data_IF_777809098055
#
_entry.id   IF_777809098055
#
_cell.length_a   1.000
_cell.length_b   1.000
_cell.length_c   1.000
_cell.angle_alpha   90.00
_cell.angle_beta   90.00
_cell.angle_gamma   90.00
#
_symmetry.space_group_name_H-M   'P 1'
#
loop_
_entity.id
_entity.type
_entity.pdbx_description
1 polymer ?
#
# COMPACT_ATOMS: atom_id res chain seq x y z
N UNK A 1 -10.73 52.07 -31.72
CA UNK A 1 -11.11 50.62 -31.46
C UNK A 1 -9.88 50.23 -30.66
N UNK A 2 -10.31 49.37 -29.26
CA UNK A 2 -8.88 49.30 -28.94
C UNK A 2 -9.35 47.38 -29.51
N UNK A 3 -7.78 47.40 -29.33
CA UNK A 3 -7.89 45.64 -30.23
C UNK A 3 -8.21 45.24 -28.70
N UNK A 4 -8.56 44.09 -29.68
CA UNK A 4 -9.43 42.78 -28.01
C UNK A 4 -8.08 41.85 -27.95
N UNK A 5 -7.36 41.59 -26.76
CA UNK A 5 -6.99 40.71 -26.08
C UNK A 5 -7.35 39.14 -26.50
N UNK A 6 -7.23 38.55 -27.25
CA UNK A 6 -7.04 37.53 -27.17
C UNK A 6 -6.74 36.49 -25.89
N UNK A 7 -7.52 35.41 -25.11
CA UNK A 7 -6.46 35.06 -24.34
C UNK A 7 -5.82 33.76 -24.58
N UNK A 8 -4.48 33.15 -24.08
CA UNK A 8 -3.75 32.00 -24.46
C UNK A 8 -4.39 31.10 -23.69
N UNK A 9 -4.84 30.40 -24.35
CA UNK A 9 -5.93 29.09 -23.71
C UNK A 9 -5.37 27.72 -24.13
N UNK A 10 -4.55 27.16 -23.57
CA UNK A 10 -5.22 25.66 -23.23
C UNK A 10 -5.10 24.30 -23.87
N UNK A 11 -3.25 24.41 -24.79
CA UNK A 11 -3.05 23.52 -25.06
C UNK A 11 -1.77 22.96 -23.72
N UNK A 12 -1.57 23.63 -23.16
CA UNK A 12 -0.36 22.09 -21.57
C UNK A 12 -1.41 21.97 -21.03
N UNK A 13 -2.93 22.64 -20.24
CA UNK A 13 -2.99 22.42 -19.05
C UNK A 13 -4.02 20.84 -19.29
N UNK A 14 -4.34 20.97 -20.47
CA UNK A 14 -5.33 19.69 -21.00
C UNK A 14 -4.43 18.61 -21.36
N UNK A 15 -3.08 18.85 -21.50
CA UNK A 15 -1.85 17.39 -21.87
C UNK A 15 -1.41 17.03 -20.32
N UNK A 16 -1.68 17.77 -19.31
CA UNK A 16 -0.88 17.73 -18.18
C UNK A 16 -2.09 17.50 -17.56
N UNK A 17 -3.55 17.27 -17.91
CA UNK A 17 -4.67 17.16 -16.75
C UNK A 17 -4.73 15.29 -17.16
N UNK A 18 -4.78 15.39 -18.50
CA UNK A 18 -4.58 13.27 -19.26
C UNK A 18 -3.73 12.65 -19.19
N UNK A 19 -2.48 13.06 -18.74
CA UNK A 19 -1.34 12.73 -18.07
C UNK A 19 -1.95 12.56 -16.70
N UNK A 20 -1.84 12.89 -15.46
CA UNK A 20 -2.02 13.00 -14.52
C UNK A 20 -3.30 11.97 -13.96
N UNK A 21 -4.43 12.10 -15.06
CA UNK A 21 -5.85 10.87 -14.98
C UNK A 21 -5.30 9.76 -15.15
N UNK A 22 -4.46 9.90 -16.34
CA UNK A 22 -3.67 8.13 -16.62
C UNK A 22 -3.12 7.60 -15.73
N UNK A 23 -2.17 8.43 -15.13
CA UNK A 23 -1.31 8.02 -13.37
C UNK A 23 -1.86 7.82 -12.22
N UNK A 24 -2.76 8.33 -12.38
CA UNK A 24 -3.93 8.37 -11.12
C UNK A 24 -4.60 6.96 -11.68
N UNK A 25 -5.27 6.89 -12.48
CA UNK A 25 -5.93 5.65 -12.62
C UNK A 25 -5.35 3.88 -13.00
N UNK A 26 -3.89 4.28 -13.74
CA UNK A 26 -3.09 3.04 -13.62
C UNK A 26 -2.29 2.49 -12.46
N UNK A 27 -2.22 3.68 -11.33
CA UNK A 27 -1.57 3.56 -9.79
C UNK A 27 -2.47 2.74 -8.99
N UNK A 28 -4.41 3.59 -9.12
CA UNK A 28 -5.47 3.17 -8.39
C UNK A 28 -5.28 1.27 -9.18
N UNK A 29 -5.75 1.12 -10.27
CA UNK A 29 -5.93 -0.72 -10.88
C UNK A 29 -4.89 -1.51 -10.21
N UNK A 30 -3.54 -0.58 -10.38
CA UNK A 30 -1.97 -1.46 -9.83
C UNK A 30 -2.39 -1.79 -8.36
N UNK A 31 -2.77 -0.91 -7.56
CA UNK A 31 -3.02 -0.90 -5.91
C UNK A 31 -4.18 -1.56 -5.42
N UNK A 32 -5.38 -1.58 -6.35
CA UNK A 32 -6.20 -2.51 -6.11
C UNK A 32 -5.77 -4.49 -6.15
N UNK A 33 -5.28 -4.26 -7.54
CA UNK A 33 -4.78 -5.66 -7.83
C UNK A 33 -3.80 -5.98 -6.54
N UNK A 34 -3.06 -5.23 -6.67
CA UNK A 34 -1.76 -5.80 -5.69
C UNK A 34 -2.52 -5.90 -4.08
N UNK A 35 -3.65 -6.11 -3.67
CA UNK A 35 -3.69 -5.88 -2.06
C UNK A 35 -4.85 -7.14 -2.31
N UNK A 36 -5.83 -6.81 -3.62
CA UNK A 36 -6.94 -8.49 -3.93
C UNK A 36 -6.35 -9.45 -3.79
N UNK A 37 -5.13 -9.57 -5.23
CA UNK A 37 -4.58 -10.74 -5.58
C UNK A 37 -4.09 -12.00 -4.35
N UNK A 38 -3.05 -11.56 -3.68
CA UNK A 38 -2.26 -11.86 -2.49
C UNK A 38 -3.26 -12.41 -1.64
N UNK A 39 -4.95 -11.86 -1.24
CA UNK A 39 -5.81 -12.28 -0.92
C UNK A 39 -6.30 -13.03 -1.33
N UNK A 40 -7.07 -13.22 -2.40
CA UNK A 40 -7.40 -14.39 -3.63
C UNK A 40 -6.97 -15.45 -3.37
N UNK A 41 -5.66 -15.89 -3.82
CA UNK A 41 -5.04 -16.54 -3.50
C UNK A 41 -4.62 -17.42 -1.78
N UNK A 42 -4.33 -16.63 -1.11
CA UNK A 42 -4.61 -17.13 0.30
C UNK A 42 -5.70 -17.86 0.96
N UNK A 43 -6.39 -17.00 0.56
CA UNK A 43 -7.83 -17.80 0.75
C UNK A 43 -8.48 -19.13 -0.11
N UNK A 44 -7.62 -19.11 -1.29
CA UNK A 44 -7.79 -20.58 -2.00
C UNK A 44 -6.65 -21.60 -1.12
N UNK A 45 -5.94 -21.29 -0.83
CA UNK A 45 -5.26 -22.30 -0.20
C UNK A 45 -6.03 -22.56 1.84
N UNK A 46 -6.94 -22.78 1.30
CA UNK A 46 -8.46 -23.55 2.36
C UNK A 46 -7.87 -23.58 3.74
N UNK A 47 -6.68 -24.51 3.76
CA UNK A 47 -6.55 -25.36 4.98
C UNK A 47 -4.54 -24.64 5.03
N UNK A 48 -5.03 -23.46 5.77
CA UNK A 48 -4.10 -22.78 6.85
C UNK A 48 -5.00 -22.75 7.82
N UNK A 49 -5.61 -23.55 7.92
CA UNK A 49 -6.30 -23.68 9.65
C UNK A 49 -5.81 -25.13 10.67
N UNK A 50 -4.48 -25.95 9.57
CA UNK A 50 -4.09 -26.48 10.86
C UNK A 50 -2.80 -25.55 11.78
N UNK A 51 -3.06 -24.25 11.88
CA UNK A 51 -2.39 -23.72 12.03
C UNK A 51 -2.85 -22.62 12.77
N UNK A 52 -2.21 -21.66 14.22
CA UNK A 52 -2.93 -20.81 14.85
C UNK A 52 -2.88 -19.51 13.99
N UNK A 53 -3.31 -18.69 13.94
CA UNK A 53 -3.96 -17.33 13.65
C UNK A 53 -2.41 -16.94 13.67
N UNK A 54 -1.59 -16.75 14.90
CA UNK A 54 -0.40 -16.05 14.83
C UNK A 54 0.52 -16.51 13.76
N UNK A 55 0.73 -17.88 13.72
CA UNK A 55 1.54 -18.35 12.81
C UNK A 55 1.17 -18.09 11.35
N UNK A 56 0.34 -18.02 10.76
CA UNK A 56 -0.51 -17.64 9.45
C UNK A 56 -0.34 -16.19 9.24
N UNK A 57 -0.15 -15.16 10.28
CA UNK A 57 0.30 -13.82 10.14
C UNK A 57 1.67 -13.81 10.10
N UNK A 58 2.96 -14.76 11.23
CA UNK A 58 3.87 -14.68 10.44
C UNK A 58 4.24 -15.41 9.49
N UNK A 59 3.86 -16.74 8.67
CA UNK A 59 3.99 -16.61 7.31
C UNK A 59 3.81 -16.08 6.24
N UNK A 60 2.08 -14.85 6.26
CA UNK A 60 2.00 -14.09 5.63
C UNK A 60 2.72 -12.66 5.07
N UNK A 61 3.41 -12.38 6.57
CA UNK A 61 4.00 -10.63 6.94
C UNK A 61 5.46 -10.87 6.69
N UNK A 62 6.27 -11.87 7.62
CA UNK A 62 7.79 -12.34 7.77
C UNK A 62 8.26 -12.39 6.18
N UNK A 63 8.13 -12.69 5.38
CA UNK A 63 8.64 -13.19 4.10
C UNK A 63 8.78 -11.63 3.38
N UNK A 64 7.63 -11.26 3.45
CA UNK A 64 7.19 -9.39 3.37
C UNK A 64 8.16 -8.60 3.68
N UNK A 65 8.55 -8.45 4.65
CA UNK A 65 9.44 -7.61 5.27
C UNK A 65 10.98 -7.82 4.91
N UNK A 66 11.13 -9.22 4.96
CA UNK A 66 12.71 -9.58 4.47
C UNK A 66 12.90 -9.38 3.30
N UNK A 67 11.74 -9.50 1.98
CA UNK A 67 11.51 -9.46 0.48
C UNK A 67 11.96 -7.33 0.26
N UNK A 68 11.03 -6.41 1.65
CA UNK A 68 11.04 -4.90 1.43
C UNK A 68 12.64 -4.51 2.13
N UNK A 69 13.00 -5.72 2.83
CA UNK A 69 14.34 -5.16 2.96
C UNK A 69 15.90 -5.16 1.88
N UNK A 70 15.35 -6.35 1.06
CA UNK A 70 16.37 -6.49 0.14
C UNK A 70 15.96 -6.28 -1.24
N UNK A 71 14.68 -6.23 -1.79
CA UNK A 71 14.57 -5.99 -3.31
C UNK A 71 14.65 -4.11 -3.61
N UNK A 72 14.62 -3.38 -2.59
CA UNK A 72 15.53 -2.18 -3.33
C UNK A 72 16.70 -2.15 -3.51
N UNK A 73 17.30 -3.06 -2.91
CA UNK A 73 18.59 -2.68 -3.29
C UNK A 73 18.88 -3.25 -4.73
N UNK A 74 18.33 -4.32 -5.45
CA UNK A 74 18.56 -4.78 -6.61
C UNK A 74 17.81 -4.19 -7.75
N UNK A 75 16.28 -3.59 -7.16
CA UNK A 75 15.53 -3.09 -8.39
C UNK A 75 15.97 -2.20 -9.50
N UNK A 76 17.61 -1.29 -8.86
CA UNK A 76 17.88 -0.72 -9.94
C UNK A 76 18.58 -1.22 -11.63
N UNK A 77 19.43 -2.35 -11.03
CA UNK A 77 20.40 -3.31 -11.60
C UNK A 77 19.76 -3.99 -13.04
N UNK A 78 18.04 -3.82 -12.66
CA UNK A 78 17.25 -4.80 -13.74
C UNK A 78 16.15 -3.92 -14.67
N UNK A 79 15.98 -4.12 -15.77
CA UNK A 79 14.80 -2.86 -16.69
C UNK A 79 13.48 -3.35 -16.01
N UNK A 80 13.01 -2.29 -15.75
CA UNK A 80 11.53 -2.39 -15.25
C UNK A 80 10.69 -3.24 -16.01
N UNK A 81 10.84 -3.56 -17.57
CA UNK A 81 9.69 -4.56 -18.12
C UNK A 81 10.29 -6.25 -17.50
N UNK A 82 11.42 -6.63 -16.97
CA UNK A 82 11.85 -7.79 -16.85
C UNK A 82 10.76 -8.26 -14.88
N UNK A 83 11.03 -6.82 -14.52
CA UNK A 83 10.33 -6.99 -12.92
C UNK A 83 8.79 -7.94 -13.37
N UNK A 84 8.40 -6.96 -14.52
CA UNK A 84 6.92 -7.01 -14.60
C UNK A 84 6.48 -8.51 -15.40
N UNK A 85 7.33 -9.26 -16.15
CA UNK A 85 7.44 -10.54 -16.61
C UNK A 85 7.32 -11.63 -15.40
N UNK A 86 8.90 -11.21 -14.31
CA UNK A 86 8.41 -12.08 -13.21
C UNK A 86 7.91 -12.08 -12.13
N UNK A 87 7.18 -11.14 -12.19
CA UNK A 87 5.92 -10.55 -11.34
C UNK A 87 4.49 -11.47 -11.17
N UNK A 88 4.50 -10.91 -12.87
CA UNK A 88 3.07 -11.65 -13.37
C UNK A 88 3.03 -13.17 -13.70
N UNK A 89 4.68 -13.52 -14.12
CA UNK A 89 4.87 -15.40 -13.97
C UNK A 89 4.55 -15.97 -12.47
N UNK A 90 5.62 -15.14 -11.75
CA UNK A 90 5.30 -15.96 -10.53
C UNK A 90 3.64 -16.09 -9.87
N UNK A 91 2.57 -14.93 -10.10
CA UNK A 91 1.47 -15.17 -9.71
C UNK A 91 0.65 -15.70 -10.62
N UNK A 92 0.55 -16.23 -11.76
CA UNK A 92 0.51 -17.40 -12.98
C UNK A 92 0.72 -18.79 -11.82
N UNK A 93 2.11 -18.78 -12.07
CA UNK A 93 2.88 -20.05 -11.25
C UNK A 93 1.74 -20.43 -9.58
N UNK A 94 1.98 -18.88 -8.81
CA UNK A 94 1.17 -19.21 -7.67
C UNK A 94 -0.39 -19.69 -7.97
N UNK A 95 -0.92 -19.08 -8.79
CA UNK A 95 -2.64 -18.80 -8.87
C UNK A 95 -2.51 -20.84 -9.50
N UNK A 96 -1.89 -21.48 -9.99
CA UNK A 96 -2.11 -22.53 -10.76
C UNK A 96 -1.36 -23.57 -9.75
N UNK A 97 -0.09 -23.29 -8.47
CA UNK A 97 -0.25 -24.19 -7.53
C UNK A 97 -0.85 -24.62 -6.84
N UNK A 98 -1.27 -23.43 -6.21
CA UNK A 98 -2.67 -23.12 -5.85
C UNK A 98 -4.59 -23.75 -5.47
N UNK A 99 -4.34 -23.72 -7.10
CA UNK A 99 -5.80 -24.58 -7.49
C UNK A 99 -5.09 -25.82 -7.84
N UNK A 100 -3.73 -26.74 -7.97
CA UNK A 100 -3.46 -27.60 -7.83
C UNK A 100 -2.98 -28.46 -6.96
N UNK A 101 -3.47 -27.55 -5.81
CA UNK A 101 -3.38 -28.45 -4.43
C UNK A 101 -4.88 -29.08 -4.18
N UNK A 102 -4.58 -30.43 -3.93
CA UNK A 102 -5.88 -31.03 -3.62
C UNK A 102 -5.71 -30.37 -1.69
N UNK A 103 -7.25 -31.38 -1.59
CA UNK A 103 -7.45 -30.64 0.15
C UNK A 103 -6.36 -31.81 1.10
N UNK A 104 -5.66 -32.87 0.66
CA UNK A 104 -5.00 -33.48 1.12
C UNK A 104 -3.40 -33.11 1.21
N UNK A 105 -2.75 -31.88 0.33
CA UNK A 105 -1.09 -31.72 0.05
C UNK A 105 -0.86 -31.59 1.49
N UNK A 106 0.39 -32.00 1.64
CA UNK A 106 1.07 -31.64 3.31
C UNK A 106 1.53 -30.51 3.18
N UNK A 107 1.07 -30.12 4.82
CA UNK A 107 1.44 -28.57 5.18
C UNK A 107 2.48 -27.86 4.60
N UNK A 108 3.98 -28.02 4.89
CA UNK A 108 5.04 -27.35 4.25
C UNK A 108 5.03 -27.09 2.78
N UNK A 109 4.18 -28.13 1.84
CA UNK A 109 3.95 -27.05 0.08
C UNK A 109 3.00 -25.92 0.34
N UNK A 110 1.71 -25.85 1.39
CA UNK A 110 1.20 -25.33 1.44
C UNK A 110 1.91 -23.99 2.17
N UNK A 111 2.93 -23.95 2.75
CA UNK A 111 3.59 -22.73 3.75
C UNK A 111 4.02 -22.79 2.74
N UNK A 112 4.96 -23.04 1.98
CA UNK A 112 5.63 -22.61 0.49
C UNK A 112 5.30 -21.70 -0.44
N UNK A 113 3.96 -22.04 -0.44
CA UNK A 113 3.36 -21.21 -1.66
C UNK A 113 2.93 -20.35 -1.10
N UNK A 114 2.64 -20.58 0.31
CA UNK A 114 1.79 -19.09 0.93
C UNK A 114 3.05 -18.05 1.17
N UNK A 115 4.63 -18.63 1.64
CA UNK A 115 6.06 -17.55 1.63
C UNK A 115 6.35 -17.21 0.30
N UNK A 116 5.93 -17.82 -1.06
CA UNK A 116 6.39 -17.19 -2.46
C UNK A 116 4.89 -16.34 -2.86
N UNK A 117 3.52 -16.57 -2.02
CA UNK A 117 2.81 -15.36 -2.72
C UNK A 117 3.34 -14.13 -1.91
N UNK A 118 3.63 -14.23 -0.75
CA UNK A 118 3.77 -13.15 0.24
C UNK A 118 4.92 -12.30 -0.02
N UNK A 119 5.96 -13.41 -0.59
CA UNK A 119 7.38 -12.38 -1.08
C UNK A 119 6.84 -11.82 -2.37
N UNK A 120 6.22 -12.35 -3.41
CA UNK A 120 5.90 -11.96 -4.68
C UNK A 120 4.76 -10.71 -4.38
N UNK A 121 4.21 -10.45 -3.74
CA UNK A 121 3.23 -9.48 -3.33
C UNK A 121 4.20 -8.16 -2.34
N UNK A 122 5.61 -8.50 -1.66
CA UNK A 122 6.08 -7.45 -1.15
C UNK A 122 7.10 -6.96 -2.38
N UNK A 123 7.29 -7.70 -3.68
CA UNK A 123 8.33 -7.15 -4.50
C UNK A 123 7.33 -6.40 -5.64
N UNK A 124 5.89 -6.80 -5.49
CA UNK A 124 5.57 -5.92 -6.43
C UNK A 124 4.82 -5.03 -5.81
N UNK A 125 4.67 -4.40 -4.36
CA UNK A 125 4.27 -3.57 -3.99
C UNK A 125 5.76 -2.54 -4.18
N UNK A 126 7.38 -3.15 -3.55
CA UNK A 126 8.50 -2.41 -3.45
C UNK A 126 8.32 -1.65 -5.15
N UNK A 127 8.09 -2.67 -6.40
CA UNK A 127 8.54 -2.14 -7.34
C UNK A 127 7.59 -1.11 -7.88
N UNK A 128 6.06 -0.99 -7.22
CA UNK A 128 5.64 0.30 -7.97
C UNK A 128 5.10 1.52 -6.86
N UNK A 129 5.72 1.24 -5.72
CA UNK A 129 6.32 2.08 -4.81
C UNK A 129 7.72 2.79 -4.98
N UNK A 130 8.24 2.31 -5.63
CA UNK A 130 9.77 3.08 -6.43
C UNK A 130 9.75 3.85 -7.20
N UNK A 131 8.75 3.24 -8.02
CA UNK A 131 7.94 4.32 -9.25
C UNK A 131 7.45 5.62 -8.75
N UNK A 132 6.91 5.92 -7.27
CA UNK A 132 6.27 7.13 -7.13
C UNK A 132 7.20 8.16 -7.11
N UNK A 133 8.66 7.79 -7.52
CA UNK A 133 10.01 9.05 -7.70
C UNK A 133 9.77 9.28 -9.11
N UNK A 134 9.71 9.16 -10.09
CA UNK A 134 9.34 9.61 -11.47
C UNK A 134 7.78 10.08 -11.41
N UNK A 135 6.72 9.33 -10.78
CA UNK A 135 5.40 9.86 -11.49
C UNK A 135 4.31 10.70 -10.69
N UNK A 136 5.19 11.11 -9.49
CA UNK A 136 5.21 12.29 -8.12
C UNK A 136 3.81 12.06 -7.75
N UNK A 137 2.90 13.07 -7.31
CA UNK A 137 2.13 12.91 -6.12
C UNK A 137 1.10 11.86 -6.50
N UNK A 138 0.59 12.52 -8.16
CA UNK A 138 -0.65 11.86 -8.53
C UNK A 138 -0.76 10.65 -8.85
N UNK A 139 0.09 9.75 -8.70
CA UNK A 139 0.85 8.13 -8.47
C UNK A 139 0.52 7.84 -6.88
N UNK A 140 0.67 8.73 -6.33
CA UNK A 140 0.85 8.54 -4.46
C UNK A 140 -0.75 8.40 -4.71
N UNK A 141 -1.74 9.33 -4.48
CA UNK A 141 -2.82 9.49 -4.82
C UNK A 141 -3.52 8.68 -5.23
N UNK A 142 -3.17 8.12 -6.64
CA UNK A 142 -3.81 6.69 -7.38
C UNK A 142 -3.57 5.47 -6.44
N UNK A 143 -2.49 5.30 -6.13
CA UNK A 143 -1.69 3.89 -5.15
C UNK A 143 -2.50 4.00 -3.68
N UNK A 144 -2.43 4.94 -3.63
CA UNK A 144 -3.29 4.84 -1.99
C UNK A 144 -4.31 4.49 -2.35
N UNK A 145 -5.48 5.20 -2.64
CA UNK A 145 -7.19 4.95 -3.51
C UNK A 145 -7.16 3.50 -3.88
N UNK A 146 -6.06 2.87 -4.76
CA UNK A 146 -6.41 1.88 -5.18
C UNK A 146 -6.46 0.60 -4.11
N UNK A 147 -5.65 0.92 -3.22
CA UNK A 147 -4.82 -0.14 -2.02
C UNK A 147 -6.42 0.02 -1.16
N UNK A 148 -6.71 1.10 -0.72
CA UNK A 148 -7.91 1.17 0.27
C UNK A 148 -8.64 0.77 -0.14
N UNK A 149 -9.67 0.45 -1.23
CA UNK A 149 -10.55 0.20 -2.19
C UNK A 149 -10.51 -1.61 -2.06
N UNK A 150 -9.41 -1.88 -2.72
CA UNK A 150 -8.86 -3.08 -2.68
C UNK A 150 -9.08 -3.72 -1.00
N UNK A 151 -8.60 -3.06 -0.03
CA UNK A 151 -9.06 -3.28 1.50
C UNK A 151 -10.34 -3.41 1.17
N UNK A 152 -10.82 -2.25 1.12
CA UNK A 152 -12.53 -2.71 1.32
C UNK A 152 -13.34 -3.42 0.27
N UNK A 153 -12.75 -4.20 -0.69
CA UNK A 153 -13.03 -5.11 -1.40
C UNK A 153 -12.78 -6.54 -0.27
N UNK A 154 -11.30 -6.63 -0.27
CA UNK A 154 -10.97 -7.79 0.76
C UNK A 154 -12.05 -8.09 2.02
N UNK A 155 -12.82 -7.08 2.64
CA UNK A 155 -13.04 -6.79 3.69
C UNK A 155 -14.79 -7.57 3.48
N UNK A 156 -15.12 -6.77 2.12
CA UNK A 156 -16.83 -8.07 1.82
C UNK A 156 -16.57 -8.88 1.32
N UNK A 157 -15.49 -9.51 0.02
CA UNK A 157 -15.44 -10.50 -0.80
C UNK A 157 -15.82 -11.56 0.06
N UNK A 158 -15.11 -12.19 1.14
CA UNK A 158 -16.00 -13.56 1.56
C UNK A 158 -17.32 -13.20 1.71
N UNK A 159 -18.13 -12.37 2.18
CA UNK A 159 -19.66 -12.31 2.46
C UNK A 159 -20.49 -12.28 0.85
N UNK A 160 -20.04 -11.57 0.01
CA UNK A 160 -20.32 -11.51 -1.34
C UNK A 160 -20.57 -13.04 -1.95
N UNK A 161 -19.04 -13.54 -1.93
CA UNK A 161 -19.05 -14.93 -2.49
C UNK A 161 -19.91 -16.18 -2.18
N UNK A 162 -19.54 -16.23 -0.30
CA UNK A 162 -20.42 -17.03 -0.16
C UNK A 162 -21.85 -17.10 0.27
N UNK A 163 -22.32 -16.01 0.70
CA UNK A 163 -23.54 -15.30 1.28
C UNK A 163 -24.52 -15.63 -0.41
N UNK A 164 -24.20 -14.27 -1.18
CA UNK A 164 -24.47 -14.02 -2.42
C UNK A 164 -24.79 -15.06 -3.24
N UNK A 165 -23.54 -15.25 -3.56
CA UNK A 165 -23.27 -16.18 -4.82
C UNK A 165 -23.23 -17.62 -4.37
N UNK A 166 -23.56 -18.39 -3.00
CA UNK A 166 -23.04 -19.10 -2.58
C UNK A 166 -21.92 -19.94 -3.18
N UNK A 167 -20.94 -19.63 -3.18
CA UNK A 167 -19.80 -19.83 -4.22
C UNK A 167 -18.30 -20.06 -2.87
N UNK A 168 -17.70 -21.51 -3.17
CA UNK A 168 -16.78 -21.24 -2.09
C UNK A 168 -15.84 -20.62 -2.25
N UNK A 169 -15.10 -19.97 -1.73
CA UNK A 169 -13.97 -18.98 -1.92
C UNK A 169 -12.62 -19.48 -2.76
N UNK A 170 -12.80 -20.76 -3.05
CA UNK A 170 -11.96 -21.86 -3.90
C UNK A 170 -11.80 -21.43 -5.33
N UNK A 171 -13.12 -21.16 -5.62
CA UNK A 171 -13.41 -21.10 -6.96
C UNK A 171 -13.46 -19.37 -7.20
N UNK A 172 -12.78 -18.51 -5.84
CA UNK A 172 -12.59 -17.25 -6.56
C UNK A 172 -10.97 -17.14 -7.20
N UNK A 173 -10.69 -18.17 -7.19
CA UNK A 173 -9.21 -18.21 -7.19
C UNK A 173 -8.83 -17.30 -8.87
N UNK A 174 -10.32 -17.91 -10.02
CA UNK A 174 -10.37 -17.68 -11.17
C UNK A 174 -9.88 -16.48 -11.40
N UNK A 175 -10.24 -15.16 -10.36
CA UNK A 175 -10.44 -14.29 -10.43
C UNK A 175 -8.93 -13.45 -10.51
N UNK A 176 -8.25 -13.88 -9.97
CA UNK A 176 -6.88 -13.69 -9.82
C UNK A 176 -6.58 -13.13 -11.28
N UNK A 177 -6.47 -14.49 -11.98
CA UNK A 177 -6.60 -13.81 -13.89
C UNK A 177 -6.79 -12.68 -14.07
N UNK A 178 -7.67 -11.99 -13.66
CA UNK A 178 -8.10 -10.79 -14.22
C UNK A 178 -7.60 -10.15 -13.32
N UNK A 179 -7.71 -10.10 -12.37
CA UNK A 179 -6.49 -9.02 -11.75
C UNK A 179 -5.12 -9.13 -12.80
N UNK A 180 -4.71 -9.84 -12.69
CA UNK A 180 -3.49 -9.88 -13.26
C UNK A 180 -3.27 -9.49 -14.97
N UNK A 181 -4.40 -9.82 -15.73
CA UNK A 181 -4.46 -8.81 -16.58
C UNK A 181 -4.49 -7.50 -16.74
N UNK A 182 -5.78 -7.11 -15.72
CA UNK A 182 -5.85 -5.68 -15.69
C UNK A 182 -4.42 -5.12 -15.00
N UNK A 183 -3.32 -5.68 -14.38
CA UNK A 183 -2.10 -5.38 -13.62
C UNK A 183 -1.27 -5.30 -15.12
N UNK A 184 -1.36 -6.01 -16.10
CA UNK A 184 -0.50 -6.10 -17.34
C UNK A 184 -1.08 -4.69 -18.35
N UNK A 185 -2.42 -4.65 -18.80
CA UNK A 185 -2.83 -3.94 -19.55
C UNK A 185 -2.49 -2.42 -19.08
N UNK A 186 -2.79 -2.33 -17.77
CA UNK A 186 -2.54 -1.05 -16.98
C UNK A 186 -1.04 -0.58 -16.88
N UNK A 187 0.13 -1.63 -17.08
CA UNK A 187 1.43 -1.10 -17.20
C UNK A 187 1.72 -1.04 -18.69
N UNK A 188 1.42 -1.73 -19.66
CA UNK A 188 1.87 -1.52 -20.80
C UNK A 188 0.62 -0.43 -21.45
N UNK A 189 -0.63 -0.48 -21.53
CA UNK A 189 -1.33 0.40 -22.12
C UNK A 189 -1.43 2.02 -21.31
N UNK A 190 -1.59 1.84 -20.11
CA UNK A 190 -2.46 2.95 -18.84
C UNK A 190 -1.00 3.92 -18.96
N UNK A 191 -0.27 3.43 -18.45
CA UNK A 191 1.11 4.07 -17.41
C UNK A 191 1.59 4.55 -18.81
N UNK A 192 1.74 5.84 -18.74
CA UNK A 192 2.15 6.94 -19.63
C UNK A 192 4.23 6.66 -19.63
N UNK A 193 4.69 6.68 -20.39
CA UNK A 193 6.25 6.84 -20.49
C UNK A 193 6.31 7.93 -19.40
N UNK A 194 7.57 7.32 -18.54
CA UNK A 194 7.97 8.63 -17.37
C UNK A 194 8.54 9.94 -18.51
N UNK A 195 7.98 11.20 -18.05
CA UNK A 195 8.08 12.16 -18.39
C UNK A 195 9.67 12.82 -17.95
N UNK A 196 10.99 12.54 -18.93
CA UNK A 196 12.20 13.38 -18.56
C UNK A 196 11.78 14.84 -17.94
N UNK A 197 12.02 14.86 -16.72
CA UNK A 197 11.75 15.77 -16.12
C UNK A 197 12.94 16.78 -16.80
N UNK A 198 13.14 17.66 -17.73
CA UNK A 198 13.75 18.54 -17.85
C UNK A 198 13.88 19.60 -16.76
N UNK A 199 15.04 20.20 -15.76
CA UNK A 199 14.66 20.74 -14.89
C UNK A 199 14.55 22.25 -15.47
N UNK A 200 12.99 22.75 -14.74
CA UNK A 200 12.95 24.15 -15.41
C UNK A 200 13.75 24.81 -14.37
N UNK A 201 15.03 25.13 -15.72
CA UNK A 201 15.95 25.89 -15.43
C UNK A 201 15.81 26.83 -16.71
N UNK A 202 15.11 27.73 -16.72
CA UNK A 202 14.76 29.14 -17.66
C UNK A 202 13.62 29.56 -17.71
N UNK A 203 13.70 30.81 -16.20
CA UNK A 203 12.54 31.66 -16.46
C UNK A 203 13.23 32.96 -15.58
N UNK A 204 14.21 33.04 -15.51
CA UNK A 204 14.72 34.61 -15.09
C UNK A 204 16.49 34.67 -15.83
N UNK A 205 16.25 35.80 -16.59
CA UNK A 205 17.76 36.31 -17.06
C UNK A 205 18.73 35.26 -18.37
N UNK A 206 18.06 35.63 -19.46
CA UNK A 206 18.56 35.93 -20.75
C UNK A 206 17.97 36.60 -21.24
N UNK A 207 17.68 38.18 -21.11
CA UNK A 207 17.15 39.49 -22.17
C UNK A 207 18.62 39.95 -22.24
N UNK A 208 19.49 39.69 -22.92
CA UNK A 208 20.69 40.18 -24.01
C UNK A 208 21.54 39.48 -25.02
N UNK A 209 22.17 39.75 -26.33
CA UNK A 209 22.77 38.96 -26.65
C UNK A 209 22.70 38.18 -28.17
N UNK A 210 22.91 38.76 -29.47
CA UNK A 210 23.03 37.94 -30.66
C UNK A 210 24.28 37.22 -30.63
N UNK A 211 24.58 35.93 -31.65
CA UNK A 211 25.26 35.83 -32.17
C UNK A 211 26.40 34.38 -31.40
N UNK A 212 26.04 33.04 -31.71
CA UNK A 212 26.92 32.19 -32.40
C UNK A 212 26.20 31.01 -32.44
N UNK A 213 26.20 30.25 -33.64
CA UNK A 213 25.56 28.59 -33.79
C UNK A 213 26.56 27.98 -33.82
N UNK A 214 27.34 27.31 -33.51
CA UNK A 214 27.65 25.93 -33.12
C UNK A 214 28.28 25.33 -32.24
N UNK A 215 28.27 25.94 -30.43
CA UNK A 215 28.90 25.07 -29.28
C UNK A 215 27.83 24.25 -28.69
N UNK A 216 26.69 24.20 -28.88
CA UNK A 216 25.37 23.54 -28.15
C UNK A 216 25.72 21.74 -28.27
N UNK A 217 26.15 21.45 -28.91
CA UNK A 217 25.84 19.83 -29.19
C UNK A 217 27.55 18.96 -28.49
N UNK A 218 28.64 19.78 -28.18
CA UNK A 218 29.41 19.52 -27.45
C UNK A 218 29.26 19.22 -26.17
N UNK A 219 28.42 20.73 -25.16
CA UNK A 219 28.00 20.57 -23.96
C UNK A 219 27.41 19.20 -23.42
N UNK A 220 26.80 19.54 -24.43
CA UNK A 220 25.42 18.03 -23.68
C UNK A 220 25.84 16.90 -24.40
N UNK A 221 26.89 16.96 -25.17
CA UNK A 221 27.46 15.18 -25.19
C UNK A 221 28.56 15.00 -24.08
N UNK A 222 29.25 16.19 -23.21
CA UNK A 222 29.82 16.30 -22.34
C UNK A 222 29.44 16.12 -21.02
N UNK A 223 28.65 16.48 -20.53
CA UNK A 223 27.30 16.17 -19.41
C UNK A 223 26.27 14.96 -19.42
N UNK A 224 26.45 14.54 -20.82
CA UNK A 224 25.36 13.27 -20.31
C UNK A 224 26.69 12.00 -20.79
N UNK A 225 28.12 12.38 -21.21
CA UNK A 225 29.69 11.33 -20.94
C UNK A 225 29.85 11.56 -19.24
N UNK A 226 29.55 13.21 -18.79
CA UNK A 226 29.63 12.93 -17.15
C UNK A 226 28.94 12.24 -16.54
N UNK A 227 27.45 12.03 -17.03
CA UNK A 227 26.54 11.29 -16.45
C UNK A 227 26.19 9.63 -16.43
N UNK A 228 27.54 9.09 -17.66
CA UNK A 228 27.55 8.16 -17.92
C UNK A 228 28.86 7.85 -17.14
N UNK A 229 29.73 8.31 -17.22
CA UNK A 229 31.09 8.39 -16.37
C UNK A 229 30.44 8.10 -15.18
N UNK A 230 30.00 8.82 -14.47
CA UNK A 230 29.39 8.73 -12.82
C UNK A 230 28.10 7.74 -12.66
N UNK A 231 27.70 6.97 -13.70
CA UNK A 231 26.90 6.10 -13.68
C UNK A 231 28.02 4.89 -13.45
N UNK A 232 29.26 5.33 -13.96
CA UNK A 232 30.33 3.40 -14.17
C UNK A 232 30.72 3.60 -12.43
N UNK A 233 29.78 2.24 -12.04
CA UNK A 233 30.34 1.21 -10.96
C UNK A 233 30.90 1.73 -9.51
N UNK A 234 29.78 2.56 -9.23
CA UNK A 234 29.90 2.79 -7.82
C UNK A 234 29.41 0.87 -7.37
N UNK A 235 30.14 0.25 -6.72
CA UNK A 235 30.35 -1.34 -6.15
C UNK A 235 28.63 -1.82 -5.57
N UNK A 236 28.17 -2.84 -6.09
CA UNK A 236 26.96 -3.08 -5.02
C UNK A 236 26.99 -2.90 -3.79
N UNK A 237 28.31 -3.22 -3.01
CA UNK A 237 28.62 -3.10 -1.65
C UNK A 237 28.59 -1.67 -0.97
N UNK A 238 29.39 -1.07 -1.90
CA UNK A 238 29.21 0.56 -1.67
C UNK A 238 28.16 1.43 -1.37
N UNK A 239 26.98 0.75 -2.86
CA UNK A 239 25.62 1.54 -2.47
C UNK A 239 24.83 1.42 -1.78
N UNK A 240 24.86 -0.69 -1.30
CA UNK A 240 24.16 -0.85 -0.29
C UNK A 240 24.70 -0.54 0.97
N UNK A 241 26.12 -0.36 1.46
CA UNK A 241 26.72 0.43 2.21
C UNK A 241 25.89 1.72 2.64
N UNK A 242 25.93 2.80 1.68
CA UNK A 242 25.32 3.87 1.71
C UNK A 242 23.53 3.76 1.60
N UNK A 243 23.11 3.02 1.17
CA UNK A 243 21.74 2.85 1.39
C UNK A 243 21.40 2.51 3.10
N UNK A 244 22.24 1.32 3.23
CA UNK A 244 21.82 1.19 4.80
C UNK A 244 21.99 2.16 5.87
N UNK A 245 23.12 3.10 4.67
CA UNK A 245 23.32 4.86 6.51
C UNK A 245 22.04 5.90 6.07
N UNK A 246 21.39 5.38 4.73
CA UNK A 246 20.50 6.34 4.39
C UNK A 246 19.07 6.31 5.51
N UNK A 247 19.07 4.69 5.26
CA UNK A 247 17.76 3.67 6.00
C UNK A 247 18.31 4.40 7.79
N UNK A 248 19.35 3.93 8.02
CA UNK A 248 19.29 4.22 9.92
C UNK A 248 19.40 5.20 10.37
N UNK A 249 19.89 6.74 9.30
CA UNK A 249 20.11 7.77 10.00
C UNK A 249 18.63 8.62 9.95
N UNK A 250 18.19 8.74 9.04
CA UNK A 250 17.10 10.14 8.87
C UNK A 250 15.87 9.04 8.22
N UNK A 251 15.96 8.27 7.69
CA UNK A 251 14.40 7.53 6.79
C UNK A 251 13.62 7.04 7.90
N UNK A 252 14.56 6.36 8.37
CA UNK A 252 13.95 5.54 9.73
C UNK A 252 13.38 6.39 10.77
N UNK A 253 13.98 6.71 11.17
CA UNK A 253 13.28 8.10 11.87
C UNK A 253 12.29 9.18 11.16
N UNK A 254 11.96 9.08 10.63
CA UNK A 254 11.09 10.29 9.33
C UNK A 254 9.52 9.76 9.21
N UNK A 255 10.03 8.21 8.57
CA UNK A 255 8.86 7.60 7.65
C UNK A 255 8.94 6.54 8.23
N UNK A 256 9.67 5.86 8.65
CA UNK A 256 9.43 4.19 8.65
C UNK A 256 8.59 4.11 10.36
N UNK A 257 9.70 4.71 10.93
CA UNK A 257 8.79 4.30 12.45
C UNK A 257 7.40 5.38 12.69
N UNK A 258 7.43 6.40 12.13
CA UNK A 258 5.95 6.70 12.64
C UNK A 258 4.81 5.92 11.75
N UNK A 259 4.84 5.58 10.37
CA UNK A 259 4.27 4.29 9.51
C UNK A 259 4.24 3.17 10.31
N UNK A 260 5.58 2.92 10.91
CA UNK A 260 5.04 0.95 11.95
C UNK A 260 3.87 1.61 13.33
N UNK A 261 4.17 2.74 13.81
CA UNK A 261 3.46 2.71 14.88
C UNK A 261 2.07 3.30 14.26
N UNK A 262 1.87 3.85 13.36
CA UNK A 262 0.36 3.75 12.79
C UNK A 262 0.18 2.65 12.49
N UNK A 263 0.18 1.59 11.55
CA UNK A 263 0.23 0.40 11.25
C UNK A 263 -0.06 -0.51 12.14
N UNK A 264 0.55 -0.57 13.18
CA UNK A 264 0.76 -1.13 14.73
C UNK A 264 -0.86 -0.87 15.51
N UNK A 265 -1.02 0.56 15.52
CA UNK A 265 -2.32 1.02 16.12
C UNK A 265 -3.58 0.24 15.69
N UNK A 266 -3.08 0.60 14.25
CA UNK A 266 -4.64 0.51 13.41
C UNK A 266 -4.87 -1.07 13.32
N UNK A 267 -3.86 -1.87 13.11
CA UNK A 267 -3.88 -3.32 12.88
C UNK A 267 -4.53 -4.04 14.67
N UNK A 268 -3.71 -3.56 15.43
CA UNK A 268 -4.57 -3.89 17.04
C UNK A 268 -6.08 -3.61 17.09
N UNK A 269 -6.44 -2.48 16.79
CA UNK A 269 -7.70 -2.02 17.08
C UNK A 269 -8.78 -2.71 15.82
N UNK A 270 -8.40 -2.49 14.19
CA UNK A 270 -9.12 -3.11 13.47
C UNK A 270 -9.14 -4.79 13.33
N UNK A 271 -8.37 -5.85 14.07
CA UNK A 271 -8.15 -7.07 14.19
C UNK A 271 -8.67 -7.80 15.19
N UNK A 272 -7.99 -6.82 16.21
CA UNK A 272 -8.34 -7.65 17.44
C UNK A 272 -9.94 -7.08 17.85
N UNK A 273 -10.35 -6.19 18.16
CA UNK A 273 -11.51 -5.76 18.32
C UNK A 273 -13.15 -6.27 18.21
N UNK A 274 -13.42 -6.62 16.89
CA UNK A 274 -14.59 -7.85 16.22
C UNK A 274 -14.80 -8.41 17.14
N UNK A 275 -14.20 -9.38 17.54
CA UNK A 275 -14.30 -10.79 18.49
C UNK A 275 -15.09 -10.27 19.61
N UNK A 276 -13.97 -9.75 20.32
CA UNK A 276 -13.86 -9.08 21.44
C UNK A 276 -15.34 -8.30 21.72
N UNK A 277 -15.50 -7.48 21.04
CA UNK A 277 -16.68 -6.93 20.59
C UNK A 277 -18.44 -7.26 21.19
N UNK A 278 -19.02 -6.58 21.57
CA UNK A 278 -20.43 -6.34 22.42
C UNK A 278 -21.07 -7.49 20.32
N UNK A 279 -21.94 -8.39 21.29
CA UNK A 279 -22.90 -8.71 20.20
C UNK A 279 -23.70 -7.68 20.00
N UNK A 280 -24.34 -7.31 18.45
CA UNK A 280 -25.50 -6.08 18.37
C UNK A 280 -26.25 -6.90 17.50
N UNK A 281 -27.34 -6.49 17.83
CA UNK A 281 -28.52 -7.24 17.62
C UNK A 281 -29.31 -6.78 16.05
N UNK A 282 -28.72 -6.02 15.69
CA UNK A 282 -28.76 -5.74 14.33
C UNK A 282 -28.29 -6.71 13.16
N UNK A 283 -27.17 -7.49 13.55
CA UNK A 283 -26.40 -8.59 12.84
C UNK A 283 -26.68 -10.03 13.42
N UNK A 284 -27.09 -10.78 12.55
CA UNK A 284 -27.47 -12.38 12.44
C UNK A 284 -26.20 -13.43 12.78
N UNK A 285 -25.20 -12.63 12.48
CA UNK A 285 -23.96 -13.64 12.09
C UNK A 285 -22.63 -12.92 12.75
N UNK A 286 -21.49 -13.33 13.41
CA UNK A 286 -20.50 -12.78 13.19
C UNK A 286 -19.95 -12.12 11.77
N UNK A 287 -20.01 -13.55 10.69
CA UNK A 287 -19.53 -13.00 9.45
C UNK A 287 -20.12 -11.97 8.77
N UNK A 288 -21.40 -11.74 8.92
CA UNK A 288 -21.75 -10.23 8.66
C UNK A 288 -21.43 -8.93 9.43
N UNK A 289 -21.02 -8.66 10.24
CA UNK A 289 -20.43 -8.16 11.31
C UNK A 289 -19.00 -7.88 11.00
N UNK A 290 -18.13 -8.70 10.72
CA UNK A 290 -16.91 -8.45 10.66
C UNK A 290 -17.08 -7.98 9.66
N UNK A 291 -17.65 -8.39 8.50
CA UNK A 291 -17.44 -7.63 6.97
C UNK A 291 -17.69 -6.11 7.17
N UNK A 292 -19.43 -6.02 8.02
CA UNK A 292 -19.26 -4.27 7.56
C UNK A 292 -18.50 -3.76 8.94
N UNK A 293 -17.53 -4.64 10.05
CA UNK A 293 -16.53 -3.74 10.47
C UNK A 293 -15.80 -3.25 9.99
N UNK A 294 -15.02 -4.41 9.24
CA UNK A 294 -13.99 -4.22 7.97
C UNK A 294 -14.13 -3.16 7.34
N UNK A 295 -15.00 -3.12 6.26
CA UNK A 295 -15.59 -2.44 5.14
C UNK A 295 -16.04 -1.13 5.97
N UNK A 296 -16.15 -0.81 7.26
CA UNK A 296 -16.26 0.99 7.37
C UNK A 296 -15.33 1.56 7.78
N UNK A 297 -13.83 0.40 8.75
CA UNK A 297 -12.58 1.03 8.61
C UNK A 297 -12.08 1.57 6.87
N UNK A 298 -12.23 0.69 6.06
CA UNK A 298 -11.81 0.88 4.65
C UNK A 298 -12.38 1.88 4.05
N UNK A 299 -13.65 2.59 4.31
CA UNK A 299 -14.53 3.36 3.88
C UNK A 299 -14.09 4.42 4.71
N UNK A 300 -13.83 4.49 5.44
CA UNK A 300 -12.67 5.89 6.16
C UNK A 300 -11.46 6.23 5.26
N UNK A 301 -10.62 5.05 5.55
CA UNK A 301 -9.23 4.91 4.78
C UNK A 301 -8.93 5.44 3.44
N UNK A 302 -10.30 4.66 2.28
CA UNK A 302 -10.50 5.13 1.35
C UNK A 302 -11.00 6.80 1.25
N UNK A 303 -11.97 7.15 2.21
CA UNK A 303 -11.62 8.82 1.80
C UNK A 303 -10.83 9.43 2.46
N UNK A 304 -10.12 8.97 2.88
CA UNK A 304 -8.91 9.70 3.85
C UNK A 304 -7.71 9.77 2.14
N UNK A 305 -7.56 8.36 1.92
CA UNK A 305 -6.36 8.61 0.48
C UNK A 305 -7.05 9.05 -0.42
N UNK A 306 -8.20 9.20 -1.20
CA UNK A 306 -8.90 9.83 -2.26
C UNK A 306 -9.08 11.29 -2.03
N UNK A 307 -8.84 11.88 -0.87
CA UNK A 307 -9.01 12.95 -0.43
C UNK A 307 -7.41 14.23 -0.71
N UNK A 308 -6.70 12.78 -0.11
CA UNK A 308 -5.12 13.56 -0.18
C UNK A 308 -4.91 14.23 -0.92
N UNK A 309 -5.11 14.48 -2.35
CA UNK A 309 -4.82 15.80 -3.04
C UNK A 309 -5.31 17.00 -2.56
N UNK A 310 -6.46 17.00 -2.38
CA UNK A 310 -7.34 18.56 -1.92
C UNK A 310 -6.89 18.89 -0.59
N UNK A 311 -6.57 18.34 0.48
CA UNK A 311 -6.39 17.92 1.89
C UNK A 311 -4.81 17.86 2.25
N UNK A 312 -3.83 18.92 2.03
CA UNK A 312 -2.48 18.64 2.27
C UNK A 312 -2.92 18.63 3.85
N UNK A 313 -2.35 17.99 5.27
CA UNK A 313 -2.28 18.61 6.42
C UNK A 313 -0.88 18.58 6.91
N UNK A 314 -0.60 20.04 7.43
CA UNK A 314 0.46 20.74 7.72
C UNK A 314 1.14 20.17 9.17
N UNK A 315 0.10 19.61 9.75
CA UNK A 315 0.32 18.80 11.05
C UNK A 315 0.08 17.36 11.22
N UNK A 316 1.20 16.86 10.92
CA UNK A 316 0.91 15.30 10.99
C UNK A 316 0.75 14.74 12.77
N UNK A 317 1.62 15.46 13.80
CA UNK A 317 1.45 15.22 14.63
C UNK A 317 0.00 15.15 15.52
N UNK A 318 -0.59 16.22 15.33
CA UNK A 318 -2.16 16.23 15.78
C UNK A 318 -2.77 14.88 14.93
N UNK A 319 -2.83 14.73 14.07
CA UNK A 319 -3.36 13.43 13.29
C UNK A 319 -2.82 12.07 14.00
N UNK A 320 -1.66 12.25 14.66
CA UNK A 320 -1.24 11.13 14.67
C UNK A 320 -2.10 11.04 16.53
N UNK A 321 -1.79 12.10 16.82
CA UNK A 321 -2.37 12.07 18.80
C UNK A 321 -3.82 11.86 18.73
N UNK A 322 -5.02 12.64 17.63
CA UNK A 322 -6.05 12.02 17.74
C UNK A 322 -6.29 10.45 16.98
N UNK A 323 -5.67 10.01 16.02
CA UNK A 323 -5.76 8.86 15.94
C UNK A 323 -5.14 7.47 16.99
N UNK A 324 -3.84 7.97 17.77
CA UNK A 324 -4.09 7.49 19.45
C UNK A 324 -5.15 7.67 20.40
N UNK A 325 -5.86 8.59 20.39
CA UNK A 325 -7.30 8.98 21.44
C UNK A 325 -8.32 8.10 20.74
N UNK A 326 -8.33 7.86 19.26
CA UNK A 326 -9.76 7.31 18.62
C UNK A 326 -9.30 5.83 19.10
N UNK A 327 -8.22 4.99 18.80
CA UNK A 327 -7.87 3.77 19.17
C UNK A 327 -7.93 3.59 21.02
N UNK A 328 -7.74 4.38 21.33
CA UNK A 328 -7.87 4.20 22.85
C UNK A 328 -9.43 4.13 23.41
N UNK A 329 -9.99 5.75 23.00
CA UNK A 329 -11.24 4.98 22.86
C UNK A 329 -12.22 3.77 22.20
N UNK A 330 -11.51 3.34 20.88
CA UNK A 330 -12.11 2.03 20.88
C UNK A 330 -11.72 0.78 21.48
N UNK A 331 -10.47 0.50 21.60
CA UNK A 331 -10.22 -0.23 22.59
C UNK A 331 -11.11 -0.21 24.38
N UNK A 332 -10.99 1.31 25.03
CA UNK A 332 -12.11 1.32 26.22
C UNK A 332 -13.47 0.94 26.02
N UNK A 333 -13.88 1.08 24.47
CA UNK A 333 -15.24 0.90 23.98
C UNK A 333 -15.39 -0.62 24.35
N UNK A 334 -14.50 -1.43 23.31
CA UNK A 334 -14.49 -2.75 23.76
C UNK A 334 -14.46 -3.64 24.70
N UNK A 335 -12.87 -3.02 25.42
CA UNK A 335 -12.87 -3.97 27.08
C UNK A 335 -14.42 -3.61 27.68
N UNK A 336 -14.34 -2.43 28.26
CA UNK A 336 -15.72 -2.06 28.77
C UNK A 336 -17.18 -2.76 28.52
N UNK A 337 -17.25 -2.57 27.04
CA UNK A 337 -18.58 -2.99 26.55
C UNK A 337 -19.47 -1.43 26.62
N UNK A 338 -18.81 -0.28 26.62
CA UNK A 338 -19.75 0.87 26.97
C UNK A 338 -20.91 1.48 26.17
N UNK A 339 -20.61 0.95 24.59
CA UNK A 339 -21.20 1.06 23.51
C UNK A 339 -22.39 -0.08 22.99
N UNK A 340 -23.74 0.21 23.37
CA UNK A 340 -24.46 -0.78 22.92
C UNK A 340 -24.71 0.14 21.10
N UNK A 341 -24.95 1.31 20.74
CA UNK A 341 -25.01 1.83 19.65
C UNK A 341 -23.70 1.54 18.58
N UNK A 342 -24.73 1.10 17.37
CA UNK A 342 -24.27 0.59 16.95
C UNK A 342 -23.19 1.61 15.84
N UNK A 343 -24.12 2.95 15.54
CA UNK A 343 -23.57 4.22 15.06
C UNK A 343 -22.26 4.60 15.67
N UNK A 344 -21.62 4.51 16.88
CA UNK A 344 -20.83 4.40 17.77
C UNK A 344 -19.51 3.88 17.50
N UNK A 345 -20.00 2.05 16.99
CA UNK A 345 -18.94 1.66 16.96
C UNK A 345 -18.54 1.56 15.81
N UNK A 346 -19.05 1.91 14.32
CA UNK A 346 -18.84 1.81 13.30
C UNK A 346 -17.80 3.07 13.11
N UNK A 347 -18.95 4.56 13.54
CA UNK A 347 -18.33 5.40 13.23
C UNK A 347 -16.66 6.03 13.82
N UNK A 348 -16.33 5.43 14.98
CA UNK A 348 -15.31 5.33 15.74
C UNK A 348 -14.19 4.42 14.63
N UNK A 349 -14.40 3.40 14.13
CA UNK A 349 -13.30 2.74 13.40
C UNK A 349 -13.24 3.36 12.31
N UNK A 350 -14.53 4.08 11.66
CA UNK A 350 -14.02 4.40 10.50
C UNK A 350 -13.37 6.10 10.44
N UNK A 351 -13.45 6.61 11.67
CA UNK A 351 -12.72 7.85 12.50
C UNK A 351 -11.31 6.99 12.27
N UNK A 352 -11.18 6.06 12.55
CA UNK A 352 -9.51 5.08 12.81
C UNK A 352 -8.96 5.01 11.32
N UNK A 353 -9.66 4.63 10.56
CA UNK A 353 -9.48 4.56 9.26
C UNK A 353 -9.30 5.50 7.96
N UNK A 354 -9.88 6.63 8.69
CA UNK A 354 -9.54 8.02 8.09
C UNK A 354 -8.36 8.74 8.72
N UNK A 355 -8.41 8.65 9.92
CA UNK A 355 -7.01 9.00 10.71
C UNK A 355 -5.52 8.31 10.01
N UNK A 356 -5.95 6.72 9.88
CA UNK A 356 -4.51 6.34 9.26
C UNK A 356 -4.49 6.68 8.04
N UNK A 357 -5.18 6.56 7.31
CA UNK A 357 -5.06 6.79 5.54
C UNK A 357 -4.61 8.45 5.39
N UNK A 358 -4.69 9.42 6.17
CA UNK A 358 -4.69 10.56 6.08
C UNK A 358 -2.79 11.04 6.47
N UNK A 359 -2.70 9.85 7.87
CA UNK A 359 -0.97 9.56 7.62
C UNK A 359 -0.23 9.13 7.24
N UNK A 360 -0.48 7.97 6.15
CA UNK A 360 -0.20 7.33 5.13
C UNK A 360 0.42 8.08 4.27
N UNK A 361 -0.60 9.00 3.36
CA UNK A 361 -0.56 9.81 2.62
C UNK A 361 0.39 10.97 2.72
N UNK A 362 0.17 11.46 4.50
CA UNK A 362 1.21 12.78 4.69
C UNK A 362 2.62 12.28 4.91
N UNK A 363 3.11 11.06 5.25
CA UNK A 363 4.25 10.51 5.17
C UNK A 363 4.77 10.05 4.00
N UNK A 364 4.28 9.37 3.46
CA UNK A 364 4.72 9.12 1.75
C UNK A 364 4.78 10.29 0.90
N UNK A 365 3.92 11.57 1.11
CA UNK A 365 4.00 12.99 0.56
C UNK A 365 5.66 13.84 1.07
N UNK A 366 5.33 13.72 2.67
CA UNK A 366 6.62 14.17 2.48
C UNK A 366 7.79 13.52 2.94
N UNK A 367 8.24 12.18 2.46
CA UNK A 367 9.35 11.71 1.70
C UNK A 367 9.80 12.02 0.78
N UNK A 368 8.48 11.77 -0.71
CA UNK A 368 9.08 12.67 -1.62
C UNK A 368 9.02 13.72 -1.67
N UNK A 369 8.78 14.66 -1.10
CA UNK A 369 9.04 15.86 -0.76
C UNK A 369 10.47 16.83 -0.21
N UNK A 370 11.33 15.61 0.80
CA UNK A 370 12.26 15.38 1.00
C UNK A 370 13.40 14.95 -0.32
N UNK A 371 12.98 13.48 -0.82
CA UNK A 371 13.62 13.34 -1.93
C UNK A 371 13.86 14.34 -3.03
N UNK A 372 12.95 14.78 -3.81
CA UNK A 372 13.34 16.29 -3.97
C UNK A 372 13.81 17.40 -4.27
N UNK A 373 14.02 17.38 -2.66
CA UNK A 373 15.32 18.40 -2.56
C UNK A 373 16.78 18.19 -2.31
N UNK A 374 16.75 16.56 -2.01
CA UNK A 374 17.98 15.81 -1.90
C UNK A 374 18.36 14.50 -3.30
N UNK A 375 18.13 14.88 -4.35
CA UNK A 375 18.91 14.59 -5.44
C UNK A 375 19.95 13.64 -5.22
N UNK A 376 20.42 14.16 -4.22
CA UNK A 376 21.74 12.60 -3.91
C UNK A 376 21.32 11.49 -3.37
N UNK A 377 20.34 11.50 -2.75
CA UNK A 377 19.77 10.67 -1.84
C UNK A 377 18.82 9.01 -3.32
N UNK A 378 19.07 8.26 -3.03
CA UNK A 378 18.30 7.12 -3.65
C UNK A 378 16.74 6.97 -3.59
N UNK A 379 16.33 7.96 -4.31
CA UNK A 379 14.85 8.01 -4.29
C UNK A 379 13.86 6.65 -3.79
N UNK A 380 14.53 5.87 -5.14
CA UNK A 380 13.45 4.36 -5.51
C UNK A 380 13.66 3.87 -4.67
N UNK A 381 15.26 3.33 -4.14
CA UNK A 381 15.46 3.09 -2.86
C UNK A 381 14.44 2.99 -1.65
N UNK A 382 14.70 3.89 -1.18
CA UNK A 382 13.90 5.65 -0.14
C UNK A 382 12.24 5.26 -0.31
N UNK A 383 11.96 4.92 -1.30
CA UNK A 383 10.44 5.17 -1.52
C UNK A 383 9.82 3.47 -1.47
N UNK A 384 10.78 2.29 -1.93
CA UNK A 384 10.75 1.02 -1.73
C UNK A 384 10.61 0.29 -0.30
N UNK A 385 11.38 0.96 0.43
CA UNK A 385 12.24 0.83 1.90
C UNK A 385 10.83 1.47 2.91
N UNK A 386 9.94 2.13 2.42
CA UNK A 386 9.51 2.78 3.71
C UNK A 386 8.32 2.22 3.93
N UNK A 387 7.79 1.09 3.15
CA UNK A 387 6.55 0.26 2.98
C UNK A 387 7.18 -1.05 4.25
N UNK A 388 8.22 -1.11 4.57
CA UNK A 388 8.76 -1.80 5.27
C UNK A 388 7.96 -1.86 6.74
N UNK A 389 8.29 -0.79 7.31
CA UNK A 389 7.18 0.31 7.94
C UNK A 389 5.98 -0.52 8.61
N UNK A 390 5.02 -0.22 7.09
CA UNK A 390 3.51 -0.92 7.12
C UNK A 390 3.30 -2.09 7.58
N UNK A 391 4.35 -2.55 6.81
CA UNK A 391 4.16 -4.49 7.29
C UNK A 391 4.53 -4.72 8.18
N UNK A 392 5.99 -4.35 8.96
CA UNK A 392 6.09 -4.36 10.69
C UNK A 392 5.18 -4.27 11.66
N UNK A 393 4.61 -3.22 10.93
CA UNK A 393 3.55 -2.55 11.91
C UNK A 393 2.19 -3.46 12.09
N UNK A 394 1.78 -3.85 10.66
CA UNK A 394 0.79 -4.62 10.50
C UNK A 394 1.01 -5.85 11.55
N UNK A 395 1.98 -6.58 11.07
CA UNK A 395 2.87 -7.99 12.08
C UNK A 395 2.24 -7.69 13.48
N UNK A 396 3.57 -6.80 14.28
CA UNK A 396 3.13 -6.38 15.20
C UNK A 396 1.54 -6.21 16.19
N UNK A 397 1.07 -5.35 15.56
CA UNK A 397 -0.59 -4.79 15.84
C UNK A 397 -1.39 -6.00 15.88
N UNK A 398 -1.28 -6.65 14.90
CA UNK A 398 -2.10 -8.16 14.70
C UNK A 398 -2.08 -9.58 15.25
N UNK A 399 0.03 -9.50 15.55
CA UNK A 399 -0.16 -10.38 17.50
C UNK A 399 -0.94 -9.72 18.48
N UNK A 400 -0.54 -8.68 18.30
CA UNK A 400 -1.13 -8.01 20.10
C UNK A 400 -2.50 -7.78 19.94
N UNK A 401 -3.32 -7.76 18.81
CA UNK A 401 -4.48 -8.10 18.96
C UNK A 401 -5.17 -9.53 18.88
N UNK A 402 -4.33 -10.95 18.50
CA UNK A 402 -4.63 -11.70 19.08
C UNK A 402 -4.47 -12.03 20.78
N UNK A 403 -3.69 -11.39 21.17
CA UNK A 403 -3.15 -11.77 22.50
C UNK A 403 -4.26 -10.40 23.21
N UNK A 404 -4.58 -9.58 22.99
CA UNK A 404 -5.72 -9.07 23.34
C UNK A 404 -7.53 -9.29 23.36
N UNK A 405 -7.60 -10.13 22.06
CA UNK A 405 -8.67 -10.80 21.84
C UNK A 405 -8.83 -12.10 23.15
N UNK A 406 -7.70 -12.81 23.01
CA UNK A 406 -7.65 -13.84 23.64
C UNK A 406 -7.52 -13.52 25.29
N UNK A 407 -7.28 -12.47 25.66
CA UNK A 407 -7.45 -12.60 27.08
C UNK A 407 -8.55 -11.90 27.28
N UNK A 408 -9.54 -10.71 26.63
CA UNK A 408 -10.77 -10.07 26.78
C UNK A 408 -11.63 -11.44 26.75
N UNK A 409 -12.08 -12.06 25.82
CA UNK A 409 -12.31 -13.72 25.35
C UNK A 409 -12.23 -14.29 26.40
N UNK A 410 -11.17 -14.87 27.13
CA UNK A 410 -10.93 -16.05 28.31
C UNK A 410 -11.71 -15.21 29.52
N UNK A 411 -11.52 -13.55 29.58
CA UNK A 411 -12.38 -12.81 31.04
C UNK A 411 -13.91 -13.70 30.44
N UNK A 412 -14.60 -13.69 29.50
CA UNK A 412 -15.79 -13.19 29.36
C UNK A 412 -16.83 -14.39 29.02
N UNK A 413 -16.42 -15.68 30.17
CA UNK A 413 -17.42 -16.85 30.66
C UNK A 413 -18.46 -15.96 31.39
N UNK A 414 -18.67 -15.25 30.87
CA UNK A 414 -20.22 -14.33 31.22
C UNK A 414 -20.83 -13.61 29.87
N UNK A 415 -21.67 -14.04 29.04
CA UNK A 415 -22.51 -13.29 28.53
C UNK A 415 -22.86 -11.85 27.74
N UNK A 416 -22.28 -11.83 26.24
CA UNK A 416 -22.96 -10.84 25.70
C UNK A 416 -21.86 -10.28 24.55
N UNK A 417 -21.01 -11.05 24.04
CA UNK A 417 -19.24 -10.85 23.49
C UNK A 417 -19.67 -11.70 22.01
N UNK A 418 -19.29 -11.43 20.88
CA UNK A 418 -18.93 -12.51 19.64
C UNK A 418 -17.99 -13.73 20.32
N UNK A 419 -17.12 -13.52 20.88
CA UNK A 419 -16.68 -14.41 20.92
C UNK A 419 -17.53 -15.75 21.94
N UNK A 420 -18.59 -15.35 22.42
CA UNK A 420 -19.75 -16.63 23.16
C UNK A 420 -20.33 -17.26 21.87
N UNK A 421 -20.59 -16.86 20.99
CA UNK A 421 -21.07 -17.35 19.98
C UNK A 421 -20.54 -18.14 19.03
N UNK A 422 -20.92 -19.44 19.45
CA UNK A 422 -19.74 -20.78 19.08
C UNK A 422 -20.67 -20.70 17.60
N UNK A 423 -20.42 -20.62 15.81
CA UNK A 423 -20.65 -20.44 15.01
C UNK A 423 -19.72 -21.23 14.39
#
# INVERSE_FOLDING_TARGET
MPAVKLPVRGSGSIFTAGWDLRTFTAFGIVGFANTLLPYIVFSSLYLIVPFSLPVVLLIELLPAIAVKLLIPHILHYTPHWIWLALLSSCWILATIAANAAPPNVIAPIRTLIAVLVSANTAVAEVFFLSQLSHYGKTALAGWGTGTAAGGAMRAVLPTILTIHMGLMMRNATGYAYYMLLAMMVTYFLVLPTPLCHEPDTMTADKLSGEDDAESETESQKLLLLSAEIRSKSIGFWERAHRNIQLMSSKLLRLCIDPLLLVAAVQALVSSGTPRASRSLRIFSGYSAFSATYGLAFQIGDLIARSTALLFRTRRPRLIFALLVVCCLAAILNTSLMLSTNTYVVFGLISSIGWLSGMMYMNIYGAAMEYLSRNPDADAEFALGCIGVGETAGILIGSLAAVTFESQLCGLASRSGRWCSTIT
#
